data_IF_398042404135
#
_entry.id   IF_398042404135
#
_cell.length_a   1.000
_cell.length_b   1.000
_cell.length_c   1.000
_cell.angle_alpha   90.00
_cell.angle_beta   90.00
_cell.angle_gamma   90.00
#
_symmetry.space_group_name_H-M   'P 1'
#
loop_
_entity.id
_entity.type
_entity.pdbx_description
1 polymer ?
#
# COMPACT_ATOMS: atom_id res chain seq x y z
N UNK A 1 0.70 -11.38 22.16
CA UNK A 1 2.32 -10.86 21.97
C UNK A 1 2.34 -10.06 22.07
N UNK A 2 3.59 -9.71 22.59
CA UNK A 2 4.53 -8.10 23.08
C UNK A 2 4.25 -7.52 21.84
N UNK A 3 5.00 -5.73 21.97
CA UNK A 3 5.04 -4.59 20.47
C UNK A 3 6.19 -5.76 20.43
N UNK A 4 7.10 -5.89 21.22
CA UNK A 4 8.59 -6.66 20.87
C UNK A 4 8.57 -7.75 19.69
N UNK A 5 7.64 -8.89 20.30
CA UNK A 5 7.39 -9.98 19.80
C UNK A 5 6.59 -9.63 18.33
N UNK A 6 6.04 -8.83 17.73
CA UNK A 6 5.14 -8.56 16.97
C UNK A 6 6.62 -7.38 15.62
N UNK A 7 7.35 -6.64 16.42
CA UNK A 7 8.75 -6.25 15.63
C UNK A 7 9.44 -7.17 15.25
N UNK A 8 10.00 -8.05 16.22
CA UNK A 8 10.76 -9.39 15.77
C UNK A 8 10.40 -10.28 14.87
N UNK A 9 8.81 -10.65 14.83
CA UNK A 9 8.77 -11.61 13.91
C UNK A 9 8.55 -10.61 12.61
N UNK A 10 8.14 -9.40 12.37
CA UNK A 10 7.77 -8.94 11.41
C UNK A 10 9.54 -8.71 10.68
N UNK A 11 11.14 -8.57 11.46
CA UNK A 11 11.80 -8.47 10.69
C UNK A 11 12.62 -9.53 10.70
N UNK A 12 12.60 -11.06 11.21
CA UNK A 12 12.57 -12.04 10.54
C UNK A 12 12.26 -12.35 9.53
N UNK A 13 10.84 -11.65 9.25
CA UNK A 13 10.15 -12.29 7.80
C UNK A 13 11.04 -11.48 6.32
N UNK A 14 11.48 -10.29 6.92
CA UNK A 14 12.46 -9.57 6.27
C UNK A 14 14.02 -10.23 5.87
N UNK A 15 14.45 -10.96 6.80
CA UNK A 15 15.36 -11.64 6.93
C UNK A 15 15.70 -13.09 5.56
N UNK A 16 14.56 -13.65 6.32
CA UNK A 16 13.93 -14.50 5.35
C UNK A 16 13.52 -14.39 3.82
N UNK A 17 12.77 -13.63 3.63
CA UNK A 17 12.74 -12.69 2.13
C UNK A 17 14.07 -12.47 1.17
N UNK A 18 15.37 -11.78 2.09
CA UNK A 18 16.55 -11.11 1.76
C UNK A 18 17.26 -11.97 1.53
N UNK A 19 17.29 -13.71 2.37
CA UNK A 19 18.31 -14.72 2.22
C UNK A 19 17.68 -15.85 0.84
N UNK A 20 16.12 -15.51 0.63
CA UNK A 20 16.14 -16.52 -0.12
C UNK A 20 16.20 -15.67 -1.65
N UNK A 21 16.12 -14.46 -1.95
CA UNK A 21 16.58 -14.16 -3.27
C UNK A 21 18.15 -13.88 -3.67
N UNK A 22 18.00 -14.74 -4.58
CA UNK A 22 19.29 -15.05 -5.28
C UNK A 22 20.30 -14.13 -5.47
N UNK A 23 21.45 -13.59 -5.35
CA UNK A 23 22.26 -12.46 -5.63
C UNK A 23 21.92 -11.43 -4.63
N UNK A 24 21.19 -11.36 -3.87
CA UNK A 24 20.91 -10.18 -3.08
C UNK A 24 21.53 -10.32 -1.84
N UNK A 25 22.14 -8.83 -1.25
CA UNK A 25 22.61 -8.65 0.14
C UNK A 25 21.97 -8.10 0.43
N UNK A 26 22.09 -7.90 2.15
CA UNK A 26 21.51 -7.50 3.66
C UNK A 26 22.20 -5.64 2.94
N UNK A 27 21.72 -5.11 2.88
CA UNK A 27 22.35 -3.93 3.04
C UNK A 27 22.00 -2.98 4.25
N UNK A 28 23.04 -2.76 5.15
CA UNK A 28 22.71 -1.86 6.49
C UNK A 28 21.61 -0.59 6.22
N UNK A 29 21.52 0.31 5.59
CA UNK A 29 20.57 1.31 5.30
C UNK A 29 18.70 0.73 5.00
N UNK A 30 19.02 -0.71 4.71
CA UNK A 30 17.42 -1.47 4.34
C UNK A 30 17.69 -2.12 5.05
N UNK A 31 18.37 -2.59 5.94
CA UNK A 31 17.83 -3.81 7.30
C UNK A 31 17.69 -2.22 7.98
N UNK A 32 18.42 -1.02 8.64
CA UNK A 32 17.78 -0.11 9.64
C UNK A 32 16.32 0.08 9.20
N UNK A 33 15.83 0.24 7.68
CA UNK A 33 14.51 0.90 7.28
C UNK A 33 13.44 -0.47 7.83
N UNK A 34 13.51 -1.85 7.31
CA UNK A 34 12.58 -2.35 8.04
C UNK A 34 12.46 -2.45 9.24
N UNK A 35 13.61 -2.69 10.08
CA UNK A 35 13.03 -2.55 11.68
C UNK A 35 12.76 -1.32 11.51
N UNK A 36 12.82 0.09 11.76
CA UNK A 36 12.04 1.23 12.17
C UNK A 36 10.50 1.37 11.91
N UNK A 37 10.54 0.58 9.87
CA UNK A 37 8.48 0.28 9.62
C UNK A 37 8.62 -0.83 10.81
N UNK A 38 9.22 -2.22 10.76
CA UNK A 38 8.20 -2.91 11.66
C UNK A 38 8.20 -2.77 13.44
N UNK A 39 9.17 -1.74 14.24
CA UNK A 39 8.87 -0.88 15.46
C UNK A 39 7.61 -0.30 15.42
N UNK A 40 7.39 0.30 14.30
CA UNK A 40 6.15 1.60 13.96
C UNK A 40 5.18 0.96 13.89
N UNK A 41 5.18 0.06 12.77
CA UNK A 41 4.05 -0.83 12.96
C UNK A 41 3.42 -1.73 14.18
N UNK A 42 4.39 -2.22 14.80
CA UNK A 42 4.11 -3.21 16.17
C UNK A 42 3.51 -2.40 17.05
N UNK A 43 4.00 -0.77 17.12
CA UNK A 43 3.21 0.25 18.63
C UNK A 43 2.15 0.70 18.37
N UNK A 44 1.59 0.50 16.83
CA UNK A 44 0.58 1.06 16.13
C UNK A 44 -0.92 0.25 16.28
N UNK A 45 -1.96 0.83 17.10
CA UNK A 45 -3.17 -0.37 17.39
C UNK A 45 -4.28 0.30 16.42
N UNK A 46 -4.92 -0.19 15.69
CA UNK A 46 -6.02 0.06 15.44
C UNK A 46 -7.79 0.06 16.67
N UNK A 47 -8.00 0.71 16.81
CA UNK A 47 -9.34 1.27 17.57
C UNK A 47 -10.28 0.00 16.88
N UNK A 48 -11.17 -0.61 17.83
CA UNK A 48 -12.25 -1.51 17.43
C UNK A 48 -13.48 -0.69 17.37
N UNK A 49 -14.17 -0.77 16.84
CA UNK A 49 -15.15 -0.05 16.82
C UNK A 49 -16.54 -0.57 17.29
N UNK A 50 -16.24 -1.39 18.09
CA UNK A 50 -17.16 -2.44 19.33
C UNK A 50 -16.66 -2.36 20.82
N UNK A 51 -15.44 -1.64 20.65
CA UNK A 51 -15.08 -1.39 22.30
C UNK A 51 -14.52 0.53 22.48
N UNK A 52 -15.57 0.88 23.12
CA UNK A 52 -15.75 1.98 23.02
C UNK A 52 -13.80 2.47 23.86
N UNK A 53 -13.42 1.95 24.64
CA UNK A 53 -12.15 2.12 25.80
C UNK A 53 -11.11 1.93 24.41
N UNK A 54 -11.34 1.27 23.48
CA UNK A 54 -9.92 0.82 22.57
C UNK A 54 -10.04 1.85 21.85
N UNK A 55 -8.37 2.85 22.30
CA UNK A 55 -8.80 4.17 21.84
C UNK A 55 -7.16 3.44 20.70
N UNK A 56 -7.82 4.33 18.99
CA UNK A 56 -6.18 4.03 18.43
C UNK A 56 -5.19 4.43 18.83
N UNK A 57 -3.97 3.73 18.99
CA UNK A 57 -2.85 4.12 18.94
C UNK A 57 -1.99 4.32 17.62
N UNK A 58 -1.94 5.75 17.51
CA UNK A 58 -0.85 6.48 15.87
C UNK A 58 0.67 5.98 16.37
N UNK A 59 1.38 5.42 15.46
CA UNK A 59 2.44 5.18 15.43
C UNK A 59 3.20 6.06 13.58
N UNK A 60 3.94 6.81 13.65
CA UNK A 60 4.53 7.60 12.50
C UNK A 60 6.20 7.62 12.40
N UNK A 61 6.58 6.65 11.66
CA UNK A 61 8.09 6.82 10.70
C UNK A 61 8.35 7.85 9.96
N UNK A 62 8.98 8.75 9.80
CA UNK A 62 9.86 9.35 8.63
C UNK A 62 10.96 8.51 8.17
N UNK A 63 11.30 8.14 7.31
CA UNK A 63 12.53 7.50 6.55
C UNK A 63 12.58 8.19 5.94
N UNK A 64 13.94 8.87 5.32
CA UNK A 64 14.67 9.14 4.31
C UNK A 64 15.95 8.15 3.97
N UNK A 65 15.92 8.06 2.66
CA UNK A 65 16.39 6.95 1.66
C UNK A 65 16.95 6.63 0.17
N UNK A 66 17.98 6.96 -0.28
CA UNK A 66 18.29 7.22 -0.89
C UNK A 66 17.98 6.43 -2.45
N UNK A 67 18.24 6.39 -3.72
CA UNK A 67 17.69 5.79 -4.16
C UNK A 67 18.34 4.40 -4.65
N UNK A 68 17.98 3.13 -4.97
CA UNK A 68 19.02 1.82 -4.64
C UNK A 68 18.94 1.51 -4.05
N UNK A 69 18.50 2.22 -2.89
CA UNK A 69 18.82 1.03 -1.15
C UNK A 69 17.78 -0.16 -1.29
N UNK A 70 16.74 -0.01 -1.93
CA UNK A 70 15.83 -1.19 -1.93
C UNK A 70 14.72 -0.96 -0.92
N UNK A 71 14.11 0.02 -0.39
CA UNK A 71 13.19 0.68 0.23
C UNK A 71 11.95 -0.22 -0.26
N UNK A 72 11.49 -0.45 -1.05
CA UNK A 72 10.30 -1.18 -1.60
C UNK A 72 9.99 -2.36 -0.88
N UNK A 73 10.87 -3.08 -0.69
CA UNK A 73 10.97 -4.20 0.36
C UNK A 73 11.34 -4.23 1.78
N UNK A 74 12.18 -3.19 1.90
CA UNK A 74 12.46 -2.59 3.27
C UNK A 74 10.85 -2.27 4.20
N UNK A 75 10.12 -1.54 3.33
CA UNK A 75 8.74 -1.14 3.76
C UNK A 75 7.65 -2.38 3.85
N UNK A 76 7.43 -2.95 2.17
CA UNK A 76 6.61 -4.28 2.45
C UNK A 76 6.58 -5.52 2.94
N UNK A 77 7.82 -6.05 3.41
CA UNK A 77 7.87 -6.81 3.89
C UNK A 77 7.49 -6.74 5.41
N UNK A 78 7.83 -6.25 6.14
CA UNK A 78 7.63 -6.05 7.77
C UNK A 78 6.17 -5.05 7.88
N UNK A 79 5.39 -4.85 7.07
CA UNK A 79 4.21 -4.30 6.67
C UNK A 79 3.24 -5.35 6.37
N UNK A 80 3.48 -6.14 5.16
CA UNK A 80 2.71 -7.17 4.77
C UNK A 80 2.45 -8.17 6.06
N UNK A 81 3.92 -9.00 6.81
CA UNK A 81 4.16 -10.05 7.57
C UNK A 81 3.36 -8.99 8.67
N UNK A 82 3.24 -8.03 9.48
CA UNK A 82 2.54 -7.32 10.16
C UNK A 82 0.93 -7.44 10.25
N UNK A 83 0.39 -7.29 8.93
CA UNK A 83 -1.23 -7.22 8.47
C UNK A 83 -1.40 -9.12 8.69
N UNK A 84 -0.76 -9.59 8.23
CA UNK A 84 -1.18 -11.11 8.09
C UNK A 84 -0.97 -11.65 9.44
N UNK A 85 -0.22 -11.35 10.76
CA UNK A 85 0.01 -11.71 11.73
C UNK A 85 -1.82 -11.24 12.32
N UNK A 86 -2.09 -10.15 12.38
CA UNK A 86 -3.27 -9.17 13.11
C UNK A 86 -4.11 -9.80 12.20
N UNK A 87 -4.17 -10.11 10.83
CA UNK A 87 -5.54 -10.27 10.58
C UNK A 87 -6.06 -8.71 10.20
N UNK A 88 -5.19 -7.61 9.53
CA UNK A 88 -5.47 -6.37 8.94
C UNK A 88 -4.85 -6.63 7.80
N UNK A 89 -5.50 -4.96 7.50
CA UNK A 89 -4.96 -4.81 6.21
C UNK A 89 -3.73 -3.53 5.62
N UNK A 90 -2.82 -3.35 4.75
CA UNK A 90 -1.98 -2.61 4.43
C UNK A 90 -2.33 -1.82 3.55
N UNK A 91 -2.78 -0.27 3.39
CA UNK A 91 -2.74 0.45 2.23
C UNK A 91 -0.92 1.29 2.41
N UNK A 92 -0.35 0.59 0.20
CA UNK A 92 0.86 1.45 0.12
C UNK A 92 0.58 2.41 -0.65
N UNK A 93 0.32 3.80 -0.28
CA UNK A 93 0.49 4.50 -1.32
C UNK A 93 1.77 5.25 -1.77
N UNK A 94 1.78 5.47 -2.92
CA UNK A 94 2.74 5.75 -4.38
C UNK A 94 2.66 7.25 -4.38
N UNK A 95 3.59 7.90 -4.96
CA UNK A 95 3.37 9.42 -5.68
C UNK A 95 3.40 9.25 -6.81
N UNK A 96 3.95 8.47 -7.70
CA UNK A 96 3.92 8.10 -9.44
C UNK A 96 3.27 6.56 -9.75
N UNK A 97 2.90 6.83 -11.00
CA UNK A 97 1.70 5.40 -11.92
C UNK A 97 3.22 4.49 -11.74
N UNK A 98 4.73 5.25 -12.41
CA UNK A 98 5.54 3.98 -12.88
C UNK A 98 5.92 3.20 -11.61
N UNK A 99 6.19 4.20 -10.14
CA UNK A 99 6.04 2.96 -8.65
C UNK A 99 4.61 2.00 -8.18
N UNK A 100 3.67 2.35 -9.11
CA UNK A 100 2.76 1.82 -8.59
C UNK A 100 2.34 0.33 -9.14
N UNK A 101 2.82 0.68 -10.86
CA UNK A 101 2.72 -0.29 -11.83
C UNK A 101 4.11 -1.27 -11.49
N UNK A 102 5.47 -0.62 -10.68
CA UNK A 102 6.49 -1.44 -10.19
C UNK A 102 6.29 -2.18 -9.35
N UNK A 103 5.54 -1.72 -8.09
CA UNK A 103 5.05 -2.84 -6.82
C UNK A 103 4.07 -3.55 -7.48
N UNK A 104 2.79 -3.48 -8.28
CA UNK A 104 2.06 -4.29 -8.42
C UNK A 104 2.41 -5.64 -9.14
N UNK A 105 3.31 -5.06 -10.33
CA UNK A 105 3.59 -5.72 -11.23
C UNK A 105 5.01 -6.43 -10.76
N UNK A 106 5.81 -6.14 -10.34
CA UNK A 106 7.11 -6.68 -9.54
C UNK A 106 7.16 -7.64 -8.27
N UNK A 107 7.47 -6.30 -7.69
CA UNK A 107 7.26 -6.31 -6.31
C UNK A 107 6.84 -7.49 -5.26
N UNK A 108 5.23 -6.74 -5.45
CA UNK A 108 4.32 -7.48 -4.64
C UNK A 108 4.37 -9.44 -5.36
N UNK A 109 3.85 -9.40 -6.13
CA UNK A 109 4.58 -10.92 -7.09
C UNK A 109 5.83 -11.83 -6.77
N UNK A 110 6.98 -11.02 -6.51
CA UNK A 110 8.36 -11.17 -6.32
C UNK A 110 8.21 -11.58 -4.88
N UNK A 111 7.45 -10.51 -3.87
CA UNK A 111 7.01 -11.55 -2.39
C UNK A 111 6.39 -12.33 -1.72
N UNK A 112 5.18 -12.28 -2.96
CA UNK A 112 4.52 -13.63 -2.39
C UNK A 112 4.70 -15.01 -2.87
N UNK A 113 5.64 -14.98 -3.71
CA UNK A 113 6.30 -16.48 -4.17
C UNK A 113 7.37 -16.37 -2.92
N UNK A 114 8.38 -15.61 -2.24
CA UNK A 114 8.70 -15.98 -1.60
C UNK A 114 8.41 -15.76 0.26
N UNK A 115 7.36 -15.55 0.57
CA UNK A 115 6.65 -15.00 2.09
C UNK A 115 6.42 -16.67 2.53
N UNK A 116 6.38 -16.98 3.43
CA UNK A 116 5.93 -18.31 3.82
C UNK A 116 4.47 -18.16 4.23
N UNK A 117 3.84 -16.77 4.09
CA UNK A 117 2.11 -17.19 4.11
C UNK A 117 1.80 -16.11 3.35
N UNK A 118 0.88 -17.03 2.27
CA UNK A 118 -0.13 -16.15 1.21
C UNK A 118 -0.17 -14.95 1.75
N UNK A 119 -0.63 -14.12 0.51
CA UNK A 119 -1.22 -12.65 0.62
C UNK A 119 -1.70 -12.56 -0.52
N UNK A 120 -3.29 -11.98 -0.17
CA UNK A 120 -3.66 -10.89 -1.47
C UNK A 120 -3.39 -9.69 -1.40
N UNK A 121 -3.19 -9.37 -2.54
CA UNK A 121 -2.94 -7.58 -2.91
C UNK A 121 -3.80 -7.25 -4.13
N UNK A 122 -4.44 -5.88 -4.42
CA UNK A 122 -4.88 -5.17 -5.13
C UNK A 122 -4.41 -4.01 -5.71
N UNK A 123 -5.27 -3.79 -6.57
CA UNK A 123 -4.76 -2.22 -6.86
C UNK A 123 -5.65 -0.98 -7.42
N UNK A 124 -5.95 -0.10 -5.98
CA UNK A 124 -6.57 0.50 -6.43
C UNK A 124 -6.21 2.32 -6.86
N UNK A 125 -6.92 2.68 -8.13
CA UNK A 125 -6.52 4.13 -8.74
C UNK A 125 -7.34 5.14 -8.13
N UNK A 126 -7.23 6.20 -8.40
CA UNK A 126 -7.94 7.54 -8.66
C UNK A 126 -9.44 7.24 -9.04
N UNK A 127 -10.54 7.25 -9.00
CA UNK A 127 -11.07 7.72 -9.83
C UNK A 127 -11.61 7.83 -11.36
N UNK A 128 -10.79 9.06 -11.33
CA UNK A 128 -10.45 9.32 -13.12
C UNK A 128 -9.76 8.36 -13.17
N UNK A 129 -9.27 7.49 -13.09
CA UNK A 129 -8.99 6.16 -14.18
C UNK A 129 -9.29 4.99 -13.94
N UNK A 130 -10.84 5.40 -13.88
CA UNK A 130 -11.66 3.80 -14.29
C UNK A 130 -12.73 4.64 -14.79
N UNK A 131 -13.05 3.58 -16.37
CA UNK A 131 -14.01 4.14 -17.09
C UNK A 131 -15.63 3.81 -16.27
N UNK A 132 -16.04 4.90 -16.13
CA UNK A 132 -17.51 4.71 -15.58
C UNK A 132 -18.39 3.90 -16.44
N UNK A 133 -18.91 2.81 -16.33
CA UNK A 133 -19.94 1.79 -17.46
C UNK A 133 -21.05 2.15 -17.56
N UNK A 134 -21.55 3.51 -16.71
CA UNK A 134 -22.90 3.97 -17.36
C UNK A 134 -22.74 4.77 -18.32
N UNK A 135 -21.39 5.58 -17.89
CA UNK A 135 -21.31 6.56 -19.51
C UNK A 135 -21.15 6.03 -20.76
N UNK A 136 -19.85 4.69 -20.78
CA UNK A 136 -19.94 3.90 -21.74
C UNK A 136 -21.03 3.44 -22.42
N UNK A 137 -22.04 2.72 -21.54
CA UNK A 137 -23.14 2.16 -21.78
C UNK A 137 -24.15 3.30 -22.63
N UNK A 138 -24.17 4.04 -22.47
CA UNK A 138 -24.80 5.32 -22.68
C UNK A 138 -24.29 5.93 -24.20
N UNK A 139 -22.88 6.00 -24.57
CA UNK A 139 -22.25 5.85 -25.60
C UNK A 139 -22.39 4.79 -26.43
N UNK A 140 -22.53 3.43 -25.97
CA UNK A 140 -22.63 2.05 -26.66
C UNK A 140 -23.80 1.91 -27.10
N UNK A 141 -24.57 2.50 -26.76
CA UNK A 141 -26.16 1.72 -26.76
C UNK A 141 -26.66 2.97 -27.80
N UNK A 142 -26.26 3.64 -28.78
CA UNK A 142 -26.93 4.73 -29.30
C UNK A 142 -28.36 4.91 -29.02
N UNK A 143 -28.80 4.91 -27.92
CA UNK A 143 -30.59 5.98 -27.41
C UNK A 143 -29.71 7.01 -27.07
N UNK A 144 -30.53 7.99 -28.27
CA UNK A 144 -31.07 8.99 -28.24
C UNK A 144 -32.22 8.73 -27.31
N UNK A 145 -32.72 9.22 -25.96
CA UNK A 145 -33.47 9.02 -25.00
C UNK A 145 -33.77 10.80 -24.80
N UNK A 146 -34.48 11.43 -25.17
CA UNK A 146 -34.81 12.72 -25.32
C UNK A 146 -34.54 13.04 -23.51
N UNK A 147 -34.19 14.20 -23.38
CA UNK A 147 -34.01 15.36 -22.06
C UNK A 147 -33.70 14.68 -21.12
N UNK A 148 -32.64 14.52 -20.58
CA UNK A 148 -32.14 14.66 -19.38
C UNK A 148 -30.82 15.18 -19.19
N UNK A 149 -31.13 16.74 -18.96
CA UNK A 149 -30.12 17.49 -19.17
C UNK A 149 -29.33 17.73 -17.61
N UNK A 150 -29.10 16.61 -17.20
CA UNK A 150 -28.77 16.39 -15.95
C UNK A 150 -27.33 17.56 -16.09
N UNK A 151 -27.08 18.70 -15.33
CA UNK A 151 -26.10 19.56 -15.51
C UNK A 151 -24.84 19.28 -15.52
N UNK A 152 -23.93 19.23 -16.53
CA UNK A 152 -22.73 19.22 -16.38
C UNK A 152 -21.60 20.14 -15.18
N UNK A 153 -22.48 19.14 -13.78
CA UNK A 153 -21.81 19.41 -12.53
C UNK A 153 -20.50 18.50 -12.31
N UNK A 154 -19.24 19.19 -12.96
CA UNK A 154 -17.97 18.72 -12.86
C UNK A 154 -17.87 17.97 -11.70
N UNK A 155 -18.28 16.92 -11.65
CA UNK A 155 -17.71 15.95 -10.55
C UNK A 155 -16.22 15.81 -10.46
N UNK A 156 -15.64 16.76 -11.13
CA UNK A 156 -14.08 17.25 -10.86
C UNK A 156 -13.66 18.31 -11.33
N UNK A 157 -13.98 19.12 -10.34
CA UNK A 157 -13.73 21.07 -9.95
C UNK A 157 -12.01 20.65 -10.56
N UNK A 158 -11.93 21.25 -11.98
CA UNK A 158 -10.29 21.53 -12.75
C UNK A 158 -9.64 22.14 -11.53
N UNK A 159 -8.71 21.47 -10.94
CA UNK A 159 -7.69 22.16 -10.52
C UNK A 159 -6.57 23.12 -11.66
N UNK A 160 -7.53 24.30 -10.56
CA UNK A 160 -7.40 25.75 -11.24
C UNK A 160 -5.56 25.71 -11.23
N UNK A 161 -5.28 25.30 -12.49
CA UNK A 161 -3.74 25.60 -13.01
C UNK A 161 -3.02 26.46 -12.50
N UNK A 162 -2.11 26.91 -10.89
CA UNK A 162 -1.96 27.54 -10.10
C UNK A 162 -0.23 28.03 -11.04
N UNK A 163 -0.86 29.11 -12.13
CA UNK A 163 0.39 29.70 -12.71
C UNK A 163 1.27 30.46 -11.53
N UNK A 164 2.44 30.44 -11.93
CA UNK A 164 3.48 31.41 -11.44
C UNK A 164 4.10 31.02 -10.31
#
# INVERSE_FOLDING_TARGET
MSTQQWADQALQSFEAVVQSTAGFRMREGQRRMAEQVAQTFSQAQLGKLEDEDAQPRRAIAVVQAGTGVGKSLAYSVPAIAMALARGTRVLISTATVALQEQLVHKDLPALAARMDQPFAFALAKGRGRYVCKLKLERLAGGGAGEGDDLPDDDLFPEEAAAAR
#
